data_IF_078873010828
#
_entry.id   IF_078873010828
#
_cell.length_a   1.000
_cell.length_b   1.000
_cell.length_c   1.000
_cell.angle_alpha   90.00
_cell.angle_beta   90.00
_cell.angle_gamma   90.00
#
_symmetry.space_group_name_H-M   'P 1'
#
loop_
_entity.id
_entity.type
_entity.pdbx_description
1 polymer ?
#
# COMPACT_ATOMS: atom_id res chain seq x y z
N UNK A 1 3.08 34.30 -4.56
CA UNK A 1 3.89 32.49 -4.56
C UNK A 1 2.70 31.99 -5.38
N UNK A 2 3.30 31.50 -6.42
CA UNK A 2 2.73 31.12 -7.53
C UNK A 2 1.72 29.99 -7.23
N UNK A 3 0.49 29.85 -7.42
CA UNK A 3 -0.81 29.23 -7.26
C UNK A 3 -0.37 27.55 -7.55
N UNK A 4 0.25 27.20 -8.67
CA UNK A 4 0.90 25.37 -8.58
C UNK A 4 1.65 25.43 -7.53
N UNK A 5 2.65 26.05 -6.67
CA UNK A 5 3.64 25.49 -5.69
C UNK A 5 2.39 25.26 -4.46
N UNK A 6 1.47 26.87 -4.64
CA UNK A 6 1.24 25.98 -3.30
C UNK A 6 0.25 25.20 -3.54
N UNK A 7 -0.67 24.62 -4.57
CA UNK A 7 -1.25 23.50 -4.64
C UNK A 7 -0.48 22.40 -4.89
N UNK A 8 0.93 22.33 -5.20
CA UNK A 8 1.43 20.97 -5.03
C UNK A 8 2.47 20.66 -3.54
N UNK A 9 2.23 21.65 -2.70
CA UNK A 9 2.56 21.36 -1.21
C UNK A 9 1.32 21.06 -0.58
N UNK A 10 0.31 21.64 -0.53
CA UNK A 10 -0.69 21.34 -0.15
C UNK A 10 -1.14 19.45 -0.09
N UNK A 11 -0.94 19.64 -1.38
CA UNK A 11 -1.83 18.08 -1.97
C UNK A 11 -0.36 17.27 -2.21
N UNK A 12 0.67 17.76 -1.59
CA UNK A 12 2.08 16.56 -1.37
C UNK A 12 1.76 16.22 0.24
N UNK A 13 1.47 17.02 1.34
CA UNK A 13 1.26 16.81 3.01
C UNK A 13 -0.21 16.32 3.11
N UNK A 14 -1.82 16.42 2.14
CA UNK A 14 -2.05 15.99 2.14
C UNK A 14 -1.81 14.26 1.53
N UNK A 15 -1.37 13.56 1.26
CA UNK A 15 -1.07 12.69 0.18
C UNK A 15 -0.37 11.80 1.41
N UNK A 16 0.43 12.80 2.09
CA UNK A 16 1.72 12.32 3.22
C UNK A 16 0.64 11.40 3.87
N UNK A 17 0.26 12.29 4.47
CA UNK A 17 -0.82 12.35 6.20
C UNK A 17 -2.05 10.92 5.39
N UNK A 18 -2.56 11.09 4.16
CA UNK A 18 -3.42 10.02 4.22
C UNK A 18 -2.51 8.47 3.87
N UNK A 19 -1.46 8.80 3.16
CA UNK A 19 -0.84 7.22 2.81
C UNK A 19 -0.48 7.00 4.31
N UNK A 20 0.06 7.94 5.26
CA UNK A 20 0.63 7.26 6.96
C UNK A 20 -0.48 6.76 8.01
N UNK A 21 -2.15 7.30 7.29
CA UNK A 21 -3.03 6.63 8.39
C UNK A 21 -3.41 5.44 7.54
N UNK A 22 -3.55 5.81 6.68
CA UNK A 22 -3.76 4.62 5.95
C UNK A 22 -3.02 3.23 6.08
N UNK A 23 -1.85 3.11 6.20
CA UNK A 23 -0.91 2.46 6.36
C UNK A 23 -0.79 1.90 8.36
N UNK A 24 -1.17 3.13 8.90
CA UNK A 24 -1.10 2.69 10.19
C UNK A 24 -2.19 1.93 10.72
N UNK A 25 -3.30 1.97 9.97
CA UNK A 25 -5.35 1.51 10.34
C UNK A 25 -4.56 -0.04 9.42
N UNK A 26 -4.19 -0.05 8.23
CA UNK A 26 -3.86 -0.84 7.96
C UNK A 26 -2.89 -2.04 8.50
N UNK A 27 -1.93 -1.63 9.51
CA UNK A 27 -0.89 -2.80 10.28
C UNK A 27 -1.81 -2.71 11.75
N UNK A 28 -2.73 -2.37 11.94
CA UNK A 28 -3.14 -1.88 13.39
C UNK A 28 -4.41 -3.08 12.91
N UNK A 29 -5.11 -3.04 12.47
CA UNK A 29 -6.12 -4.33 11.84
C UNK A 29 -5.51 -5.84 12.12
N UNK A 30 -4.39 -6.21 11.92
CA UNK A 30 -3.88 -7.43 11.82
C UNK A 30 -4.00 -8.07 13.02
N UNK A 31 -4.34 -9.46 13.37
CA UNK A 31 -4.98 -10.29 14.06
C UNK A 31 -3.69 -11.10 14.79
N UNK A 32 -2.55 -11.14 13.80
CA UNK A 32 -1.67 -11.97 14.12
C UNK A 32 -0.14 -11.75 13.66
N UNK A 33 1.15 -11.82 14.56
CA UNK A 33 2.50 -11.52 14.32
C UNK A 33 3.20 -11.51 12.65
N UNK A 34 2.44 -12.68 12.22
CA UNK A 34 3.08 -12.94 10.97
C UNK A 34 2.10 -12.30 9.56
N UNK A 35 0.66 -11.84 9.81
CA UNK A 35 -0.33 -11.32 9.12
C UNK A 35 0.83 -9.29 8.86
N UNK A 36 0.91 -9.30 10.24
CA UNK A 36 1.49 -7.59 10.54
C UNK A 36 2.83 -7.87 9.80
N UNK A 37 3.54 -8.63 9.73
CA UNK A 37 5.53 -9.22 9.05
C UNK A 37 4.80 -8.55 7.84
N UNK A 38 3.74 -9.18 6.92
CA UNK A 38 3.42 -9.11 5.31
C UNK A 38 2.59 -7.79 5.35
N UNK A 39 1.91 -7.20 6.13
CA UNK A 39 1.15 -6.04 5.69
C UNK A 39 2.53 -4.99 5.72
N UNK A 40 3.25 -4.75 6.96
CA UNK A 40 4.65 -4.02 7.18
C UNK A 40 5.51 -4.10 5.40
N UNK A 41 5.52 -5.30 5.11
CA UNK A 41 6.28 -5.90 3.92
C UNK A 41 5.50 -5.06 2.78
N UNK A 42 4.11 -5.13 2.66
CA UNK A 42 2.95 -4.67 1.65
C UNK A 42 3.28 -3.19 1.46
N UNK A 43 2.95 -2.54 2.93
CA UNK A 43 3.24 -0.92 2.92
C UNK A 43 4.59 -0.65 2.40
N UNK A 44 5.49 -1.02 2.92
CA UNK A 44 6.89 -0.63 2.20
C UNK A 44 7.16 -0.57 0.56
N UNK A 45 6.65 -1.76 0.04
CA UNK A 45 6.60 -1.95 -1.17
C UNK A 45 5.51 -0.64 -1.78
N UNK A 46 4.10 -0.59 -1.47
CA UNK A 46 3.13 0.44 -1.64
C UNK A 46 4.35 1.87 -2.01
N UNK A 47 4.53 2.38 -0.71
CA UNK A 47 5.15 3.74 -0.65
C UNK A 47 6.68 3.54 -1.42
N UNK A 48 7.52 2.64 -1.61
CA UNK A 48 8.50 2.43 -2.78
C UNK A 48 7.85 2.46 -4.61
N UNK A 49 6.21 2.17 -4.23
CA UNK A 49 6.17 2.52 -5.99
C UNK A 49 5.45 3.53 -6.08
N UNK A 50 4.74 4.49 -4.85
CA UNK A 50 4.14 6.20 -5.07
C UNK A 50 5.56 6.71 -4.80
N UNK A 51 6.61 6.30 -4.82
CA UNK A 51 7.92 7.20 -5.11
C UNK A 51 8.47 7.09 -6.22
N UNK A 52 8.87 5.65 -6.87
CA UNK A 52 8.91 5.59 -8.26
C UNK A 52 8.13 6.12 -9.37
N UNK A 53 6.56 6.10 -9.21
CA UNK A 53 5.62 6.68 -9.55
C UNK A 53 5.73 8.39 -9.90
N UNK A 54 5.40 8.90 -8.91
CA UNK A 54 6.13 10.31 -8.58
C UNK A 54 7.45 10.77 -9.56
N UNK A 55 8.38 10.14 -9.39
CA UNK A 55 9.90 10.18 -9.93
C UNK A 55 9.69 10.45 -11.40
N UNK A 56 8.46 8.76 -11.82
CA UNK A 56 8.66 9.02 -13.00
C UNK A 56 7.90 10.10 -14.08
N UNK A 57 6.71 10.53 -13.22
CA UNK A 57 5.56 11.23 -13.29
C UNK A 57 6.20 12.88 -13.15
N UNK A 58 7.14 13.07 -13.04
CA UNK A 58 8.22 14.35 -12.75
C UNK A 58 9.21 14.19 -14.07
N UNK A 59 9.61 12.98 -14.59
CA UNK A 59 10.94 13.11 -15.55
C UNK A 59 10.62 12.82 -16.55
N UNK A 60 8.94 12.17 -16.85
CA UNK A 60 8.95 12.10 -18.43
C UNK A 60 7.92 13.46 -19.05
N UNK A 61 8.47 13.87 -20.09
CA UNK A 61 7.50 14.81 -20.75
C UNK A 61 6.10 14.78 -21.01
N UNK A 62 5.80 15.92 -20.99
CA UNK A 62 4.05 15.17 -21.76
C UNK A 62 4.58 15.00 -23.33
N UNK A 63 3.00 13.59 -23.95
CA UNK A 63 2.42 13.42 -23.17
C UNK A 63 2.49 12.28 -22.36
N UNK A 64 3.89 11.55 -22.48
CA UNK A 64 4.24 9.93 -21.99
C UNK A 64 4.17 9.76 -20.56
N UNK A 65 4.10 11.02 -19.70
CA UNK A 65 3.19 11.32 -18.27
C UNK A 65 1.76 10.31 -18.09
N UNK A 66 0.67 10.65 -19.03
CA UNK A 66 -0.44 10.23 -19.05
C UNK A 66 -0.39 8.65 -19.39
N UNK A 67 0.81 7.53 -20.22
CA UNK A 67 0.75 6.52 -20.34
C UNK A 67 1.17 5.73 -18.99
N UNK A 68 1.75 6.52 -17.94
CA UNK A 68 2.29 6.05 -17.27
C UNK A 68 0.92 5.61 -15.91
N UNK A 69 -0.01 6.08 -15.79
CA UNK A 69 -1.48 6.35 -15.52
C UNK A 69 -1.84 4.58 -15.67
N UNK A 70 -2.01 4.00 -17.06
CA UNK A 70 -2.41 3.05 -17.35
C UNK A 70 -2.01 2.09 -16.49
N UNK A 71 -0.57 1.85 -16.24
CA UNK A 71 0.39 0.61 -15.74
C UNK A 71 0.07 0.53 -14.53
N UNK A 72 -0.33 2.32 -13.48
CA UNK A 72 -0.56 2.07 -12.29
C UNK A 72 -1.92 1.70 -11.88
N UNK A 73 -2.64 1.90 -12.49
CA UNK A 73 -3.92 1.85 -12.31
C UNK A 73 -4.11 0.41 -12.33
N UNK A 74 -3.76 -0.56 -13.36
CA UNK A 74 -4.09 -1.55 -13.55
C UNK A 74 -2.90 -2.48 -12.27
N UNK A 75 -1.86 -2.06 -11.90
CA UNK A 75 -0.91 -2.71 -10.55
C UNK A 75 -1.70 -2.25 -9.63
N UNK A 76 -2.01 -1.28 -9.34
CA UNK A 76 -3.02 -0.77 -8.47
C UNK A 76 -4.16 -1.65 -7.94
N UNK A 77 -5.04 -1.69 -8.97
CA UNK A 77 -6.09 -3.31 -9.31
C UNK A 77 -5.40 -4.66 -8.66
N UNK A 78 -4.15 -5.08 -8.99
CA UNK A 78 -3.44 -6.07 -9.26
C UNK A 78 -3.10 -6.08 -7.54
N UNK A 79 -2.25 -5.69 -7.22
CA UNK A 79 -1.69 -5.27 -5.66
C UNK A 79 -2.48 -5.23 -5.02
N UNK A 80 -3.91 -4.59 -4.69
CA UNK A 80 -5.26 -4.63 -4.09
C UNK A 80 -5.44 -5.84 -3.91
N UNK A 81 -5.84 -6.72 -4.88
CA UNK A 81 -6.44 -7.80 -5.14
C UNK A 81 -5.77 -8.99 -4.47
N UNK A 82 -4.59 -8.90 -4.62
CA UNK A 82 -3.07 -10.04 -4.36
C UNK A 82 -3.42 -9.80 -2.77
N UNK A 83 -2.77 -8.54 -2.29
CA UNK A 83 -2.58 -8.07 -0.85
C UNK A 83 -3.55 -8.58 -0.16
N UNK A 84 -5.16 -8.33 -0.83
CA UNK A 84 -6.27 -8.53 -0.01
C UNK A 84 -6.23 -10.32 0.22
N UNK A 85 -5.82 -11.10 -0.84
CA UNK A 85 -6.34 -12.64 -0.65
C UNK A 85 -5.03 -13.21 0.24
N UNK A 86 -3.61 -12.61 0.33
CA UNK A 86 -2.71 -12.70 0.54
C UNK A 86 -2.74 -12.65 2.30
N UNK A 87 -3.50 -11.83 3.21
CA UNK A 87 -3.67 -11.08 4.33
C UNK A 87 -4.72 -12.38 4.43
N UNK A 88 -5.48 -12.43 3.78
CA UNK A 88 -6.97 -13.39 3.91
C UNK A 88 -6.18 -14.55 4.28
N UNK A 89 -5.21 -15.35 3.28
CA UNK A 89 -4.72 -16.48 3.39
C UNK A 89 -3.90 -16.52 5.08
N UNK A 90 -3.34 -16.01 5.25
CA UNK A 90 -2.58 -16.04 6.59
C UNK A 90 -3.07 -15.85 7.15
N UNK A 91 -4.42 -14.86 8.17
CA UNK A 91 -4.93 -15.14 8.80
C UNK A 91 -5.82 -16.89 8.93
N UNK A 92 -6.15 -17.22 8.14
CA UNK A 92 -6.64 -18.14 7.96
C UNK A 92 -5.81 -19.13 8.33
N UNK A 93 -4.44 -19.05 8.30
CA UNK A 93 -3.48 -20.04 8.48
C UNK A 93 -3.04 -19.88 10.17
N UNK A 94 -2.58 -18.93 10.50
CA UNK A 94 -2.63 -18.66 11.83
C UNK A 94 -4.30 -19.16 12.64
N UNK A 95 -5.07 -18.56 12.09
CA UNK A 95 -6.59 -18.73 13.17
C UNK A 95 -6.36 -20.95 13.42
N UNK A 96 -6.17 -20.96 12.24
CA UNK A 96 -6.22 -22.72 11.95
C UNK A 96 -5.12 -23.31 12.71
N UNK A 97 -4.12 -22.45 12.26
CA UNK A 97 -2.97 -23.36 13.93
C UNK A 97 -3.22 -23.06 15.29
N UNK A 98 -3.73 -21.93 15.79
CA UNK A 98 -4.14 -21.74 17.21
C UNK A 98 -5.43 -23.18 17.31
N UNK A 99 -6.18 -23.92 16.93
CA UNK A 99 -7.43 -24.44 17.30
C UNK A 99 -6.61 -25.49 16.90
N UNK A 100 -5.64 -25.90 16.26
CA UNK A 100 -4.75 -27.59 16.38
C UNK A 100 -3.87 -27.56 17.40
N UNK A 101 -3.17 -26.22 17.90
CA UNK A 101 -2.63 -26.34 19.10
C UNK A 101 -3.64 -26.52 20.68
N UNK A 102 -4.82 -26.20 20.40
CA UNK A 102 -5.67 -25.98 21.62
C UNK A 102 -6.45 -27.74 21.64
N UNK A 103 -6.58 -28.20 20.68
CA UNK A 103 -7.01 -29.72 20.78
C UNK A 103 -5.95 -30.46 21.25
N UNK A 104 -4.56 -30.73 21.60
CA UNK A 104 -3.29 -31.30 21.66
C UNK A 104 -2.79 -31.45 23.14
N UNK A 105 -3.78 -30.40 23.91
CA UNK A 105 -3.09 -29.84 25.76
C UNK A 105 -4.49 -30.55 26.20
#
# INVERSE_FOLDING_TARGET
MHPGIIGGIIGGVIGVIGGLVGSYFSIKNTNGPKERAFMIKFVIIGWIAIIVFLLLLFYLPKPYNFLLWIPYGFALFIAIRYGNRKQREIRKQEEESKIGTSDKG
#
